data_IF_097030760590
#
_entry.id   IF_097030760590
#
_cell.length_a   1.000
_cell.length_b   1.000
_cell.length_c   1.000
_cell.angle_alpha   90.00
_cell.angle_beta   90.00
_cell.angle_gamma   90.00
#
_symmetry.space_group_name_H-M   'P 1'
#
loop_
_entity.id
_entity.type
_entity.pdbx_description
1 polymer ?
#
# COMPACT_ATOMS: atom_id res chain seq x y z
N UNK A 1 -1.01 17.97 12.51
CA UNK A 1 -1.31 16.60 11.80
C UNK A 1 -1.54 16.93 10.47
N UNK A 2 -0.21 16.92 9.77
CA UNK A 2 -0.10 16.54 8.16
C UNK A 2 -0.72 15.25 7.39
N UNK A 3 -1.81 16.04 6.96
CA UNK A 3 -2.27 14.63 6.02
C UNK A 3 -1.60 13.49 5.31
N UNK A 4 -1.64 12.63 5.57
CA UNK A 4 -0.86 11.59 5.15
C UNK A 4 -0.90 11.49 3.61
N UNK A 5 -0.57 12.34 2.62
CA UNK A 5 -0.62 12.24 1.13
C UNK A 5 -0.35 10.66 0.38
N UNK A 6 -1.27 9.99 0.29
CA UNK A 6 -1.05 8.90 -0.99
C UNK A 6 -0.95 9.05 -2.44
N UNK A 7 0.19 9.24 -2.71
CA UNK A 7 0.62 9.22 -4.40
C UNK A 7 0.26 8.11 -5.08
N UNK A 8 -0.51 8.23 -6.35
CA UNK A 8 -1.04 7.51 -7.19
C UNK A 8 -0.35 7.24 -8.19
N UNK A 9 0.31 5.98 -9.06
CA UNK A 9 1.47 5.15 -9.95
C UNK A 9 0.14 4.84 -10.90
N UNK A 10 0.07 5.97 -11.48
CA UNK A 10 -0.65 5.65 -13.38
C UNK A 10 -0.01 4.48 -14.10
N UNK A 11 1.62 4.53 -14.13
CA UNK A 11 2.17 3.91 -14.86
C UNK A 11 2.51 2.40 -14.69
N UNK A 12 2.34 1.78 -13.07
CA UNK A 12 2.17 0.84 -13.24
C UNK A 12 0.78 0.08 -12.55
N UNK A 13 0.11 1.17 -13.23
CA UNK A 13 -1.74 0.71 -12.98
C UNK A 13 -2.07 -0.11 -11.65
N UNK A 14 -2.28 0.75 -10.57
CA UNK A 14 -3.21 -0.37 -9.56
C UNK A 14 -2.23 0.19 -8.11
N UNK A 15 -1.62 0.93 -7.89
CA UNK A 15 -1.12 1.17 -6.28
C UNK A 15 -0.73 2.73 -5.78
N UNK A 16 -0.96 2.25 -4.93
CA UNK A 16 -0.84 4.07 -4.05
C UNK A 16 0.48 3.61 -3.26
N UNK A 17 1.11 5.34 -2.70
CA UNK A 17 1.94 4.81 -1.80
C UNK A 17 2.29 6.10 -1.15
N UNK A 18 3.06 5.73 -0.08
CA UNK A 18 3.65 7.12 1.02
C UNK A 18 4.81 6.87 1.73
N UNK A 19 5.46 8.17 1.83
CA UNK A 19 6.55 7.18 3.05
C UNK A 19 6.57 7.90 4.02
N UNK A 20 6.57 7.83 5.48
CA UNK A 20 6.88 7.18 6.43
C UNK A 20 7.94 6.80 7.49
N UNK A 21 8.60 7.64 8.28
CA UNK A 21 9.55 7.09 9.29
C UNK A 21 10.49 6.04 8.50
N UNK A 22 10.65 6.65 7.51
CA UNK A 22 11.69 5.87 6.37
C UNK A 22 11.37 4.65 5.89
N UNK A 23 9.94 3.86 6.07
CA UNK A 23 9.83 2.92 5.50
C UNK A 23 8.60 3.52 3.94
N UNK A 24 8.23 3.04 3.18
CA UNK A 24 8.08 3.22 2.24
C UNK A 24 6.55 2.31 1.84
N UNK A 25 5.64 2.89 2.71
CA UNK A 25 4.26 2.09 1.80
C UNK A 25 3.67 2.08 0.91
N UNK A 26 3.31 0.38 0.37
CA UNK A 26 2.24 0.09 -1.17
C UNK A 26 1.34 -0.32 -0.81
N UNK A 27 0.61 0.03 -1.26
CA UNK A 27 -0.89 -0.52 -2.00
C UNK A 27 -1.85 -0.51 -2.58
N UNK A 28 -1.72 -1.83 -3.48
CA UNK A 28 -2.15 -2.33 -4.60
C UNK A 28 -3.33 -2.67 -4.72
N UNK A 29 -3.62 -3.17 -6.07
CA UNK A 29 -5.41 -3.87 -6.63
C UNK A 29 -4.99 -5.15 -7.47
N UNK A 30 -4.88 -6.22 -7.20
CA UNK A 30 -5.03 -7.38 -7.97
C UNK A 30 -6.13 -7.49 -9.32
N UNK A 31 -6.70 -6.68 -9.64
CA UNK A 31 -7.40 -5.63 -10.53
C UNK A 31 -7.84 -7.44 -11.08
N UNK A 32 -9.19 -8.20 -10.48
CA UNK A 32 -9.75 -9.56 -11.37
C UNK A 32 -10.70 -9.26 -10.11
N UNK A 33 -12.12 -9.30 -10.68
CA UNK A 33 -13.21 -9.36 -10.00
C UNK A 33 -13.56 -10.94 -9.06
N UNK A 34 -13.54 -10.21 -7.88
CA UNK A 34 -14.16 -9.36 -6.97
C UNK A 34 -12.76 -8.48 -6.72
N UNK A 35 -12.73 -7.56 -6.53
CA UNK A 35 -11.72 -6.38 -6.40
C UNK A 35 -11.07 -6.66 -5.42
N UNK A 36 -9.89 -6.87 -5.32
CA UNK A 36 -8.85 -7.72 -3.68
C UNK A 36 -7.95 -6.15 -4.01
N UNK A 37 -7.41 -6.18 -2.70
CA UNK A 37 -6.82 -5.34 -2.92
C UNK A 37 -5.07 -6.06 -2.19
N UNK A 38 -4.04 -5.57 -2.15
CA UNK A 38 -2.64 -5.32 -1.31
C UNK A 38 -2.02 -4.83 -0.48
N UNK A 39 -1.00 -5.03 0.25
CA UNK A 39 -0.26 -3.93 0.98
C UNK A 39 1.13 -4.76 1.07
N UNK A 40 2.49 -3.63 1.08
CA UNK A 40 3.59 -4.26 1.03
C UNK A 40 4.34 -2.69 1.13
N UNK A 41 5.53 -2.90 2.74
CA UNK A 41 5.94 -2.02 3.57
C UNK A 41 7.58 -2.29 3.33
N UNK A 42 8.26 -1.79 2.95
CA UNK A 42 9.74 -1.57 2.59
C UNK A 42 10.81 -0.29 3.29
N UNK A 43 12.11 -1.28 4.03
CA UNK A 43 12.19 -0.11 4.63
C UNK A 43 13.75 -0.23 3.91
N UNK A 44 14.68 0.61 3.36
CA UNK A 44 16.06 0.30 2.90
C UNK A 44 16.05 -0.66 2.04
N UNK A 45 14.94 -0.36 0.84
CA UNK A 45 14.99 -1.86 0.15
C UNK A 45 14.40 -2.88 0.08
N UNK A 46 13.90 -3.26 1.69
CA UNK A 46 13.82 -4.66 1.62
C UNK A 46 12.29 -4.73 2.59
N UNK A 47 11.70 -5.68 1.61
CA UNK A 47 10.14 -5.71 1.87
C UNK A 47 10.16 -6.14 3.86
N UNK A 48 9.74 -5.87 4.49
CA UNK A 48 9.45 -5.92 6.05
C UNK A 48 8.33 -6.62 6.26
N UNK A 49 7.25 -5.81 5.36
CA UNK A 49 6.18 -6.78 5.75
C UNK A 49 5.15 -7.14 4.29
N UNK A 50 4.53 -7.68 4.19
CA UNK A 50 3.65 -8.04 3.04
C UNK A 50 2.34 -8.40 3.20
N UNK A 51 1.15 -8.08 2.71
CA UNK A 51 -0.26 -8.93 3.25
C UNK A 51 -1.15 -8.79 1.50
N UNK A 52 -1.18 -9.98 1.00
CA UNK A 52 -2.36 -10.35 0.11
C UNK A 52 -3.64 -10.26 0.47
N UNK A 53 -4.43 -9.70 -0.74
CA UNK A 53 -6.29 -10.33 -0.15
C UNK A 53 -7.02 -9.54 0.36
N UNK A 54 -7.26 -8.45 0.81
CA UNK A 54 -8.27 -7.36 1.55
C UNK A 54 -9.33 -7.04 0.48
N UNK A 55 -10.23 -6.93 1.43
CA UNK A 55 -11.78 -6.56 0.43
C UNK A 55 -11.77 -5.26 0.03
N UNK A 56 -10.66 -4.35 1.12
CA UNK A 56 -10.82 -2.68 0.21
C UNK A 56 -9.61 -2.04 0.28
N UNK A 57 -9.36 -0.80 -0.17
CA UNK A 57 -8.10 0.39 -0.47
C UNK A 57 -8.09 0.31 1.14
N UNK A 58 -9.02 0.75 1.72
CA UNK A 58 -8.38 1.63 3.10
C UNK A 58 -8.12 0.40 3.93
N UNK A 59 -8.95 -0.74 3.70
CA UNK A 59 -8.13 -1.55 4.62
C UNK A 59 -6.44 -1.58 4.58
N UNK A 60 -6.05 -2.05 3.25
CA UNK A 60 -4.86 -2.08 2.48
C UNK A 60 -3.92 -1.25 3.33
N UNK A 61 -4.46 0.37 3.53
CA UNK A 61 -4.14 1.54 4.07
C UNK A 61 -3.96 1.06 5.62
N UNK A 62 -4.69 1.08 6.12
CA UNK A 62 -4.72 0.62 7.33
C UNK A 62 -3.08 -0.24 8.15
N UNK A 63 -3.87 -1.25 7.15
CA UNK A 63 -2.77 -2.62 7.15
C UNK A 63 -1.63 -2.39 6.70
N UNK A 64 -1.29 -1.41 5.97
CA UNK A 64 0.04 -0.87 6.01
C UNK A 64 0.77 -0.19 7.09
N UNK A 65 -0.20 1.08 7.57
CA UNK A 65 0.35 2.47 8.47
C UNK A 65 0.52 1.13 9.58
N UNK A 66 -0.06 0.14 10.61
CA UNK A 66 0.23 -0.42 11.06
C UNK A 66 1.49 -1.04 11.75
N UNK A 67 1.90 -1.28 10.61
CA UNK A 67 3.47 -2.18 10.66
C UNK A 67 4.60 -0.90 11.16
#
# INVERSE_FOLDING_TARGET
>A
MTETQWNYSAQVQRWYWHKEDGKTLIVGNNGHEPLTYWFSVWKDGIAIAEGDELESIEEAKAAAEAV
#
